data_IF_129080560977
#
_entry.id   IF_129080560977
#
_cell.length_a   1.000
_cell.length_b   1.000
_cell.length_c   1.000
_cell.angle_alpha   90.00
_cell.angle_beta   90.00
_cell.angle_gamma   90.00
#
_symmetry.space_group_name_H-M   'P 1'
#
loop_
_entity.id
_entity.type
_entity.pdbx_description
1 polymer ?
#
# COMPACT_ATOMS: atom_id res chain seq x y z
N UNK A 1 -18.87 7.01 -6.15
CA UNK A 1 -19.29 6.98 -5.26
C UNK A 1 -20.72 6.30 -4.94
N UNK A 2 -21.39 5.90 -4.12
CA UNK A 2 -22.92 5.90 -3.57
C UNK A 2 -23.62 7.10 -3.30
N UNK A 3 -25.15 7.13 -3.40
CA UNK A 3 -25.86 8.56 -3.08
C UNK A 3 -25.44 8.61 -2.20
N UNK A 4 -25.35 8.20 -0.72
CA UNK A 4 -25.02 8.10 0.76
C UNK A 4 -23.88 7.37 0.70
N UNK A 5 -22.34 8.13 0.54
CA UNK A 5 -21.04 7.26 1.17
C UNK A 5 -20.63 7.37 2.41
N UNK A 6 -20.30 6.53 3.04
CA UNK A 6 -19.95 6.12 4.31
C UNK A 6 -18.42 7.03 3.97
N UNK A 7 -18.18 8.15 5.19
CA UNK A 7 -16.98 8.79 4.51
C UNK A 7 -15.67 8.58 5.95
N UNK A 8 -16.66 7.68 6.59
CA UNK A 8 -15.14 7.09 7.70
C UNK A 8 -14.84 5.94 7.87
N UNK A 9 -14.01 5.52 7.72
CA UNK A 9 -13.64 4.02 8.20
C UNK A 9 -13.36 3.84 9.15
N UNK A 10 -13.77 3.13 10.03
CA UNK A 10 -13.55 3.12 11.65
C UNK A 10 -12.23 2.41 11.88
N UNK A 11 -12.07 0.97 11.66
CA UNK A 11 -10.40 0.33 11.47
C UNK A 11 -9.96 -0.21 10.18
N UNK A 12 -8.83 -1.00 10.93
CA UNK A 12 -8.27 -1.23 9.72
C UNK A 12 -8.62 -3.12 9.23
N UNK A 13 -10.04 -3.38 10.03
CA UNK A 13 -10.22 -5.25 9.69
C UNK A 13 -11.20 -5.05 8.37
N UNK A 14 -10.74 -6.29 7.94
CA UNK A 14 -10.85 -6.52 6.30
C UNK A 14 -11.45 -7.90 6.44
N UNK A 15 -12.75 -8.10 5.89
CA UNK A 15 -13.20 -9.22 5.44
C UNK A 15 -13.89 -9.50 4.00
N UNK A 16 -13.72 -10.52 3.28
CA UNK A 16 -13.93 -10.86 2.24
C UNK A 16 -15.51 -12.23 2.76
N UNK A 17 -16.27 -11.99 2.27
CA UNK A 17 -17.81 -12.47 2.36
C UNK A 17 -18.21 -13.52 0.95
N UNK A 18 -17.89 -14.89 0.82
CA UNK A 18 -18.07 -15.54 -0.43
C UNK A 18 -17.76 -14.82 -1.46
N UNK A 19 -16.21 -14.13 -1.50
CA UNK A 19 -16.08 -13.51 -2.94
C UNK A 19 -15.80 -14.36 -4.17
N UNK A 20 -16.17 -13.75 -5.29
CA UNK A 20 -15.65 -13.98 -6.58
C UNK A 20 -15.08 -13.21 -7.26
N UNK A 21 -14.66 -13.31 -8.29
CA UNK A 21 -14.36 -12.05 -9.24
C UNK A 21 -13.54 -12.61 -11.24
N UNK A 22 -14.27 -10.90 -11.81
CA UNK A 22 -14.04 -11.86 -13.15
C UNK A 22 -13.76 -10.17 -13.46
N UNK A 23 -11.99 -10.25 -14.39
CA UNK A 23 -11.81 -9.13 -15.18
C UNK A 23 -12.44 -8.57 -16.33
N UNK A 24 -13.50 -9.94 -16.66
CA UNK A 24 -14.54 -9.12 -17.93
C UNK A 24 -16.11 -10.26 -17.66
N UNK A 25 -17.01 -9.84 -17.46
CA UNK A 25 -17.86 -10.65 -17.95
C UNK A 25 -18.36 -12.07 -18.72
N UNK A 26 -17.22 -11.51 -19.70
CA UNK A 26 -17.32 -12.57 -20.37
C UNK A 26 -16.17 -13.52 -20.53
N UNK A 27 -15.30 -13.19 -19.29
CA UNK A 27 -14.51 -14.59 -19.25
C UNK A 27 -14.81 -15.57 -18.86
N UNK A 28 -14.67 -16.80 -18.87
CA UNK A 28 -14.91 -18.21 -18.71
C UNK A 28 -14.37 -18.59 -16.99
N UNK A 29 -13.45 -18.10 -16.44
CA UNK A 29 -13.29 -18.41 -15.70
C UNK A 29 -12.87 -17.45 -14.15
N UNK A 30 -12.74 -17.53 -13.46
CA UNK A 30 -13.03 -16.59 -12.57
C UNK A 30 -11.38 -16.51 -11.88
N UNK A 31 -11.50 -15.15 -11.46
CA UNK A 31 -9.98 -15.15 -11.16
C UNK A 31 -9.29 -15.49 -9.59
N UNK A 32 -10.94 -15.39 -8.70
CA UNK A 32 -11.07 -15.32 -7.90
C UNK A 32 -12.21 -16.11 -7.23
N UNK A 33 -12.44 -17.36 -6.23
CA UNK A 33 -13.53 -17.73 -6.51
C UNK A 33 -13.54 -18.37 -4.63
N UNK A 34 -15.11 -18.29 -4.15
CA UNK A 34 -15.44 -18.48 -2.68
C UNK A 34 -14.43 -18.00 -1.61
N UNK A 35 -13.51 -16.87 -2.26
CA UNK A 35 -12.88 -16.16 -1.07
C UNK A 35 -13.57 -15.78 0.36
N UNK A 36 -13.13 -16.47 1.78
CA UNK A 36 -14.10 -16.11 2.61
C UNK A 36 -12.73 -15.93 3.83
N UNK A 37 -12.52 -14.67 4.14
CA UNK A 37 -11.43 -14.14 5.07
C UNK A 37 -11.75 -13.29 5.78
N UNK A 38 -11.05 -13.31 7.21
CA UNK A 38 -11.42 -12.18 8.34
C UNK A 38 -10.15 -12.19 8.85
N UNK A 39 -9.86 -10.67 8.50
CA UNK A 39 -8.64 -10.28 9.07
C UNK A 39 -8.75 -9.15 10.57
N UNK A 40 -8.65 -9.33 11.70
CA UNK A 40 -8.66 -8.33 12.42
C UNK A 40 -7.75 -6.94 12.21
N UNK A 41 -8.64 -6.21 12.95
CA UNK A 41 -7.48 -4.41 12.87
C UNK A 41 -5.96 -4.98 13.94
N UNK A 42 -5.20 -4.29 12.85
CA UNK A 42 -3.64 -4.66 13.66
C UNK A 42 -2.99 -5.73 13.28
N UNK A 43 -3.83 -7.09 12.64
CA UNK A 43 -3.31 -8.02 12.18
C UNK A 43 -1.98 -8.04 11.18
N UNK A 44 -0.88 -9.02 11.40
CA UNK A 44 -0.15 -9.15 10.24
C UNK A 44 -0.69 -10.42 9.52
N UNK A 45 -1.02 -10.39 8.14
CA UNK A 45 -1.00 -11.94 7.52
C UNK A 45 0.06 -11.90 6.23
N UNK A 46 0.54 -12.97 5.97
CA UNK A 46 1.18 -13.01 4.66
C UNK A 46 0.31 -13.82 3.99
N UNK A 47 0.05 -13.15 2.77
CA UNK A 47 -0.07 -14.46 1.32
C UNK A 47 0.53 -15.08 0.34
N UNK A 48 0.45 -16.55 0.59
CA UNK A 48 1.90 -17.13 -0.18
C UNK A 48 1.00 -17.69 -1.25
N UNK A 49 1.94 -17.79 -2.53
CA UNK A 49 0.81 -18.39 -3.81
C UNK A 49 2.23 -18.17 -5.17
N UNK A 50 1.81 -19.12 -5.41
CA UNK A 50 2.79 -19.12 -7.08
C UNK A 50 2.85 -17.86 -7.78
N UNK A 51 3.38 -17.38 -9.13
CA UNK A 51 3.10 -16.81 -10.30
C UNK A 51 1.87 -17.07 -10.45
N UNK A 52 0.88 -15.73 -10.89
CA UNK A 52 -0.44 -16.15 -11.35
C UNK A 52 -2.12 -16.49 -10.28
N UNK A 53 -1.03 -16.90 -8.87
CA UNK A 53 -2.55 -17.52 -8.24
C UNK A 53 -3.49 -16.49 -7.64
N UNK A 54 -3.35 -15.34 -8.59
CA UNK A 54 -4.17 -14.19 -8.04
C UNK A 54 -4.14 -13.16 -6.66
N UNK A 55 -2.81 -13.12 -6.47
CA UNK A 55 -2.57 -12.36 -5.04
C UNK A 55 -3.14 -10.92 -5.04
N UNK A 56 -2.17 -10.63 -6.33
CA UNK A 56 -2.29 -9.14 -6.56
C UNK A 56 -3.87 -8.78 -6.52
N UNK A 57 -4.83 -9.36 -7.44
CA UNK A 57 -5.85 -9.29 -7.95
C UNK A 57 -7.20 -9.22 -6.59
N UNK A 58 -6.91 -10.36 -5.72
CA UNK A 58 -7.23 -10.09 -4.47
C UNK A 58 -6.46 -9.02 -3.48
N UNK A 59 -5.95 -8.70 -3.17
CA UNK A 59 -5.30 -7.11 -2.79
C UNK A 59 -5.85 -5.74 -3.38
N UNK A 60 -5.78 -6.24 -4.60
CA UNK A 60 -6.73 -4.77 -5.33
C UNK A 60 -8.50 -4.52 -5.52
N UNK A 61 -9.17 -5.46 -4.43
CA UNK A 61 -10.74 -5.21 -4.32
C UNK A 61 -10.67 -4.59 -2.92
N UNK A 62 -9.52 -4.51 -2.25
CA UNK A 62 -9.47 -3.95 -1.05
C UNK A 62 -9.58 -1.87 -0.83
N UNK A 63 -9.19 -1.71 -1.60
CA UNK A 63 -9.15 -0.29 -2.09
C UNK A 63 -10.39 0.09 -3.21
N UNK A 64 -10.83 -1.24 -3.72
CA UNK A 64 -12.18 -0.99 -4.71
C UNK A 64 -11.13 -0.31 -6.01
N UNK A 65 -9.92 -1.21 -6.60
CA UNK A 65 -9.23 -0.82 -8.25
C UNK A 65 -10.54 -1.59 -8.68
N UNK A 66 -10.87 -2.43 -8.25
CA UNK A 66 -12.23 -3.49 -9.16
C UNK A 66 -13.31 -3.71 -7.39
N UNK A 67 -14.54 -4.43 -8.50
CA UNK A 67 -15.42 -4.36 -7.82
C UNK A 67 -15.34 -6.01 -7.20
N UNK A 68 -16.44 -6.52 -6.71
CA UNK A 68 -16.27 -8.17 -6.45
C UNK A 68 -17.34 -7.78 -8.01
N UNK A 69 -16.97 -9.31 -8.58
CA UNK A 69 -18.57 -10.23 -9.09
C UNK A 69 -19.47 -10.39 -8.60
N UNK A 70 -19.06 -11.15 -7.01
CA UNK A 70 -20.25 -11.84 -6.34
C UNK A 70 -19.31 -11.40 -4.96
N UNK A 71 -20.53 -11.44 -4.08
CA UNK A 71 -20.03 -11.39 -2.64
C UNK A 71 -19.64 -9.65 -2.52
N UNK A 72 -19.47 -9.95 -0.96
CA UNK A 72 -18.91 -8.36 -0.74
C UNK A 72 -17.59 -8.49 0.13
N UNK A 73 -17.15 -7.29 -0.15
CA UNK A 73 -15.39 -6.78 0.22
C UNK A 73 -15.79 -5.58 1.20
N UNK A 74 -15.21 -6.03 3.06
CA UNK A 74 -15.97 -4.95 3.49
C UNK A 74 -14.77 -4.61 4.16
N UNK A 75 -14.30 -3.33 4.70
CA UNK A 75 -13.00 -2.77 5.18
C UNK A 75 -13.27 -1.57 6.44
N UNK A 76 -13.59 -2.14 7.80
CA UNK A 76 -13.85 -1.50 8.95
C UNK A 76 -15.02 -1.83 9.36
N UNK A 77 -15.70 -2.83 8.83
CA UNK A 77 -16.90 -3.49 9.09
C UNK A 77 -18.45 -2.48 7.69
N UNK A 78 -17.05 -1.61 6.83
CA UNK A 78 -18.27 -1.51 5.86
C UNK A 78 -18.06 -2.11 4.66
N UNK A 79 -18.98 -2.29 3.98
CA UNK A 79 -18.86 -2.58 2.30
C UNK A 79 -18.00 -1.35 1.47
N UNK A 80 -16.72 -1.80 0.89
CA UNK A 80 -16.43 -1.13 -0.21
C UNK A 80 -17.57 -0.03 -0.73
N UNK A 81 -18.17 -0.71 -1.54
CA UNK A 81 -19.10 -0.03 -2.16
C UNK A 81 -20.23 0.91 -1.81
N UNK A 82 -20.25 0.46 -0.53
CA UNK A 82 -20.89 1.72 0.42
C UNK A 82 -20.21 3.13 0.63
N UNK A 83 -18.64 2.99 0.80
CA UNK A 83 -17.76 3.68 1.14
C UNK A 83 -17.54 5.08 0.38
N UNK A 84 -17.16 6.18 0.45
CA UNK A 84 -16.44 7.07 0.17
C UNK A 84 -15.24 7.19 -0.73
N UNK A 85 -14.78 6.79 -2.06
CA UNK A 85 -13.64 6.57 -2.56
C UNK A 85 -12.59 6.90 -2.19
N UNK A 86 -12.06 8.23 -1.63
CA UNK A 86 -11.47 9.17 -1.14
C UNK A 86 -10.66 8.58 0.11
N UNK A 87 -11.85 8.27 1.11
CA UNK A 87 -11.79 8.07 2.74
C UNK A 87 -11.36 6.71 2.23
N UNK A 88 -11.96 5.66 1.61
CA UNK A 88 -11.38 4.28 1.80
C UNK A 88 -9.90 4.27 1.04
N UNK A 89 -9.43 5.20 0.01
CA UNK A 89 -8.35 4.78 -0.43
C UNK A 89 -7.49 5.52 0.35
N UNK A 90 -7.83 6.59 1.02
CA UNK A 90 -6.59 7.57 2.35
C UNK A 90 -6.77 6.57 3.39
N UNK A 91 -7.64 5.14 3.72
CA UNK A 91 -7.33 4.55 4.81
C UNK A 91 -6.78 3.28 4.04
N UNK A 92 -6.38 3.12 2.85
CA UNK A 92 -5.41 1.82 2.28
C UNK A 92 -4.25 2.15 1.85
N UNK A 93 -3.09 2.06 1.63
CA UNK A 93 -1.71 2.48 1.55
C UNK A 93 -1.05 1.07 1.01
N UNK A 94 -0.86 1.72 -0.52
CA UNK A 94 -0.34 -0.16 -1.77
C UNK A 94 0.81 -0.05 -1.53
N UNK A 95 1.66 -0.67 -1.70
CA UNK A 95 3.28 -0.55 -2.17
C UNK A 95 3.09 -1.77 -3.09
N UNK A 96 3.53 -1.42 -4.36
CA UNK A 96 3.64 -2.43 -5.76
C UNK A 96 4.89 -2.74 -5.63
N UNK A 97 4.29 -3.99 -6.03
CA UNK A 97 6.34 -4.82 -6.94
C UNK A 97 7.10 -3.71 -7.12
N UNK A 98 5.91 -3.39 -8.87
CA UNK A 98 6.71 -1.98 -9.29
C UNK A 98 6.85 -0.95 -8.71
N UNK A 99 8.09 -0.38 -8.14
CA UNK A 99 8.00 0.80 -7.61
C UNK A 99 8.45 1.98 -8.34
N UNK A 100 7.44 3.26 -8.31
CA UNK A 100 7.52 4.36 -9.26
C UNK A 100 8.10 5.17 -8.39
N UNK A 101 9.33 6.26 -8.96
CA UNK A 101 9.35 7.61 -8.44
C UNK A 101 9.18 8.49 -9.60
N UNK A 102 8.76 9.66 -9.25
CA UNK A 102 8.76 10.78 -10.66
C UNK A 102 9.88 11.51 -10.38
N UNK A 103 9.84 12.39 -11.18
CA UNK A 103 10.77 13.65 -11.23
C UNK A 103 10.69 14.86 -10.72
N UNK A 104 11.62 14.77 -10.17
CA UNK A 104 11.53 15.83 -8.01
C UNK A 104 12.44 15.63 -7.68
N UNK A 105 12.18 16.40 -6.23
CA UNK A 105 12.66 15.80 -5.44
C UNK A 105 12.76 14.52 -4.38
N UNK A 106 13.80 14.32 -3.56
CA UNK A 106 12.96 12.90 -2.78
C UNK A 106 11.96 13.58 -2.11
N UNK A 107 11.80 14.62 -1.00
CA UNK A 107 11.24 15.48 -0.46
C UNK A 107 9.69 15.34 -1.86
N UNK A 108 9.65 16.13 -2.67
CA UNK A 108 8.37 16.10 -3.16
C UNK A 108 7.47 14.81 -3.59
N UNK A 109 8.59 13.67 -3.81
CA UNK A 109 8.46 11.90 -4.22
C UNK A 109 7.48 11.66 -2.65
N UNK A 110 8.02 12.19 -1.53
CA UNK A 110 7.28 11.50 -0.26
C UNK A 110 6.00 11.93 -0.36
N UNK A 111 5.90 13.57 -0.72
CA UNK A 111 5.06 14.13 -0.33
C UNK A 111 3.31 14.07 -1.47
N UNK A 112 3.69 12.70 -2.20
CA UNK A 112 2.48 12.45 -2.82
C UNK A 112 1.64 11.41 -2.04
N UNK A 113 2.64 10.93 -0.89
CA UNK A 113 1.94 10.36 -0.05
C UNK A 113 0.84 11.22 1.45
N UNK A 114 1.25 12.22 1.31
CA UNK A 114 1.08 13.66 1.81
C UNK A 114 1.09 14.55 1.52
N UNK A 115 0.65 15.32 1.17
CA UNK A 115 0.72 16.83 0.27
C UNK A 115 1.27 17.76 1.05
N UNK A 116 0.30 17.58 2.59
CA UNK A 116 1.20 18.61 3.40
C UNK A 116 2.58 18.29 4.84
N UNK A 117 2.53 17.25 4.48
CA UNK A 117 3.55 16.72 5.08
C UNK A 117 4.64 17.49 5.97
N UNK A 118 4.89 18.13 7.40
CA UNK A 118 6.08 18.11 7.78
C UNK A 118 7.33 17.65 7.32
N UNK A 119 8.89 18.53 7.14
CA UNK A 119 10.11 17.61 7.62
C UNK A 119 9.87 16.76 8.35
N UNK A 120 9.17 16.87 9.61
CA UNK A 120 9.54 16.00 10.76
C UNK A 120 8.98 14.66 10.43
N UNK A 121 7.86 14.60 9.78
CA UNK A 121 6.84 13.74 9.08
C UNK A 121 7.48 12.82 8.38
N UNK A 122 7.83 13.66 7.27
CA UNK A 122 8.87 12.78 6.57
C UNK A 122 10.01 12.50 6.68
N UNK A 123 11.25 12.63 7.97
CA UNK A 123 12.18 12.13 8.56
C UNK A 123 11.37 11.18 8.89
N UNK A 124 10.35 10.94 9.82
CA UNK A 124 10.34 10.06 10.62
C UNK A 124 9.80 9.02 9.97
N UNK A 125 8.94 9.04 8.60
CA UNK A 125 8.56 8.01 7.68
C UNK A 125 9.54 7.37 6.84
N UNK A 126 11.00 7.76 6.71
CA UNK A 126 11.83 7.64 6.61
C UNK A 126 12.54 6.50 7.31
N UNK A 127 12.92 7.34 8.52
CA UNK A 127 13.46 6.11 9.70
C UNK A 127 12.70 5.16 9.41
N UNK A 128 11.16 5.00 9.65
CA UNK A 128 10.39 3.98 9.70
C UNK A 128 10.37 3.12 8.39
N UNK A 129 10.64 3.59 7.47
CA UNK A 129 11.04 2.64 6.33
C UNK A 129 12.55 2.28 5.72
N UNK A 130 13.56 2.49 6.55
CA UNK A 130 15.26 2.38 6.99
C UNK A 130 15.23 3.23 5.41
N UNK A 131 14.94 4.34 4.92
CA UNK A 131 15.63 5.32 4.08
C UNK A 131 16.36 6.77 4.65
N UNK A 132 16.29 7.09 6.20
CA UNK A 132 16.94 8.51 6.27
C UNK A 132 18.57 7.79 6.17
N UNK A 133 18.76 7.08 6.36
CA UNK A 133 20.36 7.08 6.60
C UNK A 133 21.37 7.17 5.22
N UNK A 134 20.43 6.37 4.09
CA UNK A 134 20.80 6.90 2.71
C UNK A 134 20.71 8.16 1.81
N UNK A 135 19.25 9.00 2.30
CA UNK A 135 18.73 9.90 2.07
C UNK A 135 20.00 11.14 2.88
N UNK A 136 20.47 10.89 3.83
CA UNK A 136 20.93 12.15 4.59
C UNK A 136 22.55 11.93 3.84
N UNK A 137 22.71 10.56 3.32
CA UNK A 137 24.42 10.50 2.74
C UNK A 137 24.50 11.36 1.45
N UNK A 138 23.33 11.69 0.90
CA UNK A 138 23.49 12.56 0.02
C UNK A 138 23.69 14.31 0.09
N UNK A 139 25.12 14.96 -0.66
CA UNK A 139 24.99 16.06 -0.42
C UNK A 139 23.92 17.30 -0.37
N UNK A 140 22.96 17.17 -0.88
CA UNK A 140 21.38 17.39 -1.06
C UNK A 140 20.35 17.02 -0.01
N UNK A 141 20.76 15.91 0.24
CA UNK A 141 19.68 14.94 1.41
C UNK A 141 18.28 15.03 0.80
N UNK A 142 17.42 15.55 1.48
CA UNK A 142 15.50 15.08 1.29
C UNK A 142 15.55 16.06 -0.35
N UNK A 143 16.29 17.03 -0.62
CA UNK A 143 16.01 18.04 -1.79
C UNK A 143 17.02 17.07 -3.00
N UNK A 144 17.82 16.27 -2.89
CA UNK A 144 18.13 15.24 -3.74
C UNK A 144 17.22 15.09 -4.82
N UNK A 145 17.68 15.61 -6.06
CA UNK A 145 16.73 15.13 -7.40
C UNK A 145 16.44 13.69 -7.66
N UNK A 146 15.44 12.82 -8.16
CA UNK A 146 15.11 12.02 -8.79
C UNK A 146 15.09 12.25 -10.16
N UNK A 147 15.34 10.71 -10.88
CA UNK A 147 14.76 11.26 -12.26
C UNK A 147 13.78 10.10 -12.35
N UNK A 148 13.25 10.51 -13.79
CA UNK A 148 12.12 9.67 -13.76
C UNK A 148 12.25 8.20 -13.95
N UNK A 149 11.16 7.71 -13.15
CA UNK A 149 10.80 6.24 -12.81
C UNK A 149 12.28 6.00 -11.52
N UNK A 150 12.93 7.16 -11.02
CA UNK A 150 14.22 6.49 -10.02
C UNK A 150 15.27 6.20 -10.67
N UNK A 151 15.79 6.85 -12.13
CA UNK A 151 17.07 6.50 -12.61
C UNK A 151 17.74 5.90 -11.87
N UNK A 152 18.56 6.66 -11.02
CA UNK A 152 19.39 7.68 -10.08
C UNK A 152 19.57 6.89 -8.80
N UNK A 153 18.64 5.84 -8.68
CA UNK A 153 18.82 5.53 -7.25
C UNK A 153 18.78 3.55 -7.47
N UNK A 154 19.24 3.19 -6.43
CA UNK A 154 19.37 1.55 -6.14
C UNK A 154 17.51 1.19 -5.70
N UNK A 155 17.77 -0.20 -6.26
CA UNK A 155 16.24 -0.64 -6.31
C UNK A 155 15.77 -1.11 -4.80
N UNK A 156 16.79 -1.18 -4.16
CA UNK A 156 16.21 -0.65 -2.46
C UNK A 156 16.03 0.92 -2.32
N UNK A 157 16.70 1.47 -2.63
CA UNK A 157 16.74 2.57 -2.16
C UNK A 157 15.12 3.17 -2.73
N UNK A 158 15.05 2.84 -3.73
CA UNK A 158 13.76 3.23 -4.23
C UNK A 158 12.15 2.91 -3.93
N UNK A 159 12.51 1.30 -3.65
CA UNK A 159 11.33 0.53 -2.25
C UNK A 159 11.69 0.97 -1.54
N UNK A 160 12.56 1.67 -0.30
CA UNK A 160 11.99 2.19 0.86
C UNK A 160 11.64 3.68 0.62
N UNK A 161 11.98 4.43 -0.24
CA UNK A 161 11.06 5.54 -0.86
C UNK A 161 9.67 5.23 -1.04
N UNK A 162 9.32 4.43 -1.53
CA UNK A 162 7.86 4.24 -1.96
C UNK A 162 7.45 3.55 -0.80
N UNK A 163 7.96 2.99 0.38
CA UNK A 163 7.36 2.52 1.65
C UNK A 163 7.08 3.55 2.64
N UNK A 164 8.45 4.29 2.21
CA UNK A 164 8.33 6.18 3.30
C UNK A 164 6.90 6.71 2.97
N UNK A 165 6.44 6.81 1.44
CA UNK A 165 5.56 7.71 1.11
C UNK A 165 4.16 6.84 1.51
N UNK A 166 4.54 5.65 1.64
CA UNK A 166 2.77 5.07 1.96
C UNK A 166 2.70 5.17 3.21
N UNK A 167 4.18 5.57 4.06
CA UNK A 167 3.64 5.75 5.55
C UNK A 167 3.23 6.75 5.78
N UNK A 168 3.81 7.85 4.91
CA UNK A 168 3.29 9.32 5.26
C UNK A 168 1.41 9.53 6.00
N UNK A 169 0.99 8.47 4.47
CA UNK A 169 -0.21 8.74 4.49
C UNK A 169 -1.36 8.21 5.90
N UNK A 170 -0.76 7.85 6.72
CA UNK A 170 -0.94 6.84 8.35
C UNK A 170 -1.90 5.94 8.19
N UNK A 171 -1.80 5.16 7.12
CA UNK A 171 -3.12 4.44 6.80
C UNK A 171 -3.41 3.25 7.90
N UNK A 172 -4.77 2.77 8.12
CA UNK A 172 -5.32 1.95 8.44
C UNK A 172 -4.82 0.53 8.31
N UNK A 173 -4.40 0.64 6.77
CA UNK A 173 -4.04 -0.76 6.26
C UNK A 173 -3.02 -0.53 5.41
N UNK A 174 -1.94 -1.46 5.30
CA UNK A 174 -0.53 -1.45 4.75
C UNK A 174 -0.24 -2.43 3.89
N UNK A 175 -0.67 -2.38 2.61
CA UNK A 175 -0.76 -3.94 1.83
C UNK A 175 0.75 -3.83 1.25
N UNK A 176 1.86 -4.56 1.01
CA UNK A 176 2.98 -4.82 0.55
C UNK A 176 3.17 -5.53 -0.50
N UNK A 177 2.98 -5.87 -1.86
CA UNK A 177 2.75 -6.42 -3.35
C UNK A 177 4.36 -6.75 -3.17
N UNK A 178 4.73 -8.04 -2.93
CA UNK A 178 6.25 -8.15 -3.04
C UNK A 178 7.46 -7.30 -3.15
N UNK A 179 6.69 -5.86 -2.20
CA UNK A 179 8.03 -4.93 -2.46
C UNK A 179 8.80 -4.93 -1.67
N UNK A 180 9.72 -5.85 -1.06
CA UNK A 180 10.31 -5.67 -0.18
C UNK A 180 11.61 -6.87 -1.09
N UNK A 181 11.02 -7.65 -2.07
CA UNK A 181 12.24 -8.05 -3.19
C UNK A 181 13.47 -7.48 -3.18
N UNK A 182 13.74 -6.09 -3.55
CA UNK A 182 14.74 -6.05 -3.71
C UNK A 182 15.64 -4.83 -2.48
N UNK A 183 15.07 -5.09 -1.14
CA UNK A 183 15.95 -4.97 0.07
C UNK A 183 16.86 -6.26 0.79
N UNK A 184 17.89 -5.70 1.12
CA UNK A 184 18.17 -7.16 1.67
C UNK A 184 17.30 -7.89 2.95
N UNK A 185 17.52 -8.76 3.52
CA UNK A 185 16.75 -9.38 4.45
C UNK A 185 17.03 -8.59 5.69
N UNK A 186 18.24 -7.95 6.21
CA UNK A 186 18.26 -7.38 7.46
C UNK A 186 17.41 -6.19 7.21
N UNK A 187 17.96 -5.66 6.64
CA UNK A 187 16.36 -4.08 6.15
C UNK A 187 14.99 -4.36 6.20
N UNK A 188 14.79 -5.73 5.19
CA UNK A 188 13.43 -6.14 5.62
C UNK A 188 12.59 -6.59 6.57
N UNK A 189 13.75 -6.96 7.83
CA UNK A 189 13.33 -7.52 8.88
C UNK A 189 13.28 -6.48 10.04
N UNK A 190 14.07 -5.41 9.66
CA UNK A 190 13.88 -3.98 10.42
C UNK A 190 12.70 -2.86 10.14
N UNK A 191 12.57 -3.03 8.41
CA UNK A 191 10.92 -2.54 8.28
C UNK A 191 9.79 -3.08 9.15
N UNK A 192 9.87 -4.44 8.78
CA UNK A 192 8.78 -5.07 9.58
C UNK A 192 8.87 -5.17 11.09
N UNK A 193 9.71 -4.72 12.01
CA UNK A 193 9.67 -4.74 13.15
C UNK A 193 9.10 -3.23 13.46
N UNK A 194 9.85 -2.45 12.58
CA UNK A 194 9.13 -0.83 12.86
C UNK A 194 7.41 -0.84 12.58
N UNK A 195 7.02 -1.51 11.78
CA UNK A 195 5.60 -1.66 11.16
C UNK A 195 4.99 -2.16 12.23
N UNK A 196 5.41 -3.31 13.09
CA UNK A 196 4.90 -3.90 14.31
C UNK A 196 4.44 -3.10 15.88
N UNK A 197 5.38 -1.58 15.62
CA UNK A 197 5.47 -0.72 16.70
C UNK A 197 4.10 0.84 16.09
N UNK A 198 3.76 0.87 14.89
CA UNK A 198 3.39 1.53 13.86
C UNK A 198 1.60 1.39 13.80
N UNK A 199 1.34 -0.25 13.84
CA UNK A 199 0.26 -1.07 13.26
C UNK A 199 -0.67 -1.41 14.92
#
# INVERSE_FOLDING_TARGET
NPENPVTEIKDGSIDFENVAFKYSEKAERYALSDVNIHIDSGETIGIIGGTGSSKSTLIQLIPRLYDATVGTVKVGGTDVKDSDLVALRDSVAVVLQKNVLFAGTIKENLRWGKKDATDEEIAEACRLAQAEEFVLSFPEGYDRMIDQGGANVSGGQKQRLCIARALLKKPKILILDDSTSAVDTKTDAMIRAEFKKFI
#
